data_IF_746210783001
#
_entry.id   IF_746210783001
#
_cell.length_a   1.000
_cell.length_b   1.000
_cell.length_c   1.000
_cell.angle_alpha   90.00
_cell.angle_beta   90.00
_cell.angle_gamma   90.00
#
_symmetry.space_group_name_H-M   'P 1'
#
loop_
_entity.id
_entity.type
_entity.pdbx_description
1 polymer ?
#
# COMPACT_ATOMS: atom_id res chain seq x y z
N UNK A 1 -31.76 -56.78 -21.57
CA UNK A 1 -30.56 -56.09 -20.14
C UNK A 1 -30.49 -54.82 -20.34
N UNK A 2 -31.23 -54.20 -19.56
CA UNK A 2 -31.50 -52.74 -19.50
C UNK A 2 -29.79 -52.82 -18.36
N UNK A 3 -28.96 -51.86 -18.90
CA UNK A 3 -27.94 -51.44 -17.68
C UNK A 3 -28.30 -50.35 -16.23
N UNK A 4 -28.27 -51.09 -15.52
CA UNK A 4 -28.69 -50.38 -14.39
C UNK A 4 -27.15 -49.48 -14.46
N UNK A 5 -27.27 -48.06 -14.89
CA UNK A 5 -26.38 -47.00 -14.27
C UNK A 5 -26.18 -47.00 -12.68
N UNK A 6 -25.35 -47.23 -11.80
CA UNK A 6 -24.97 -47.44 -11.01
C UNK A 6 -25.02 -45.68 -10.90
N UNK A 7 -26.05 -45.06 -10.15
CA UNK A 7 -25.99 -43.82 -9.43
C UNK A 7 -24.80 -44.06 -8.35
N UNK A 8 -23.81 -43.60 -7.98
CA UNK A 8 -22.85 -43.57 -6.89
C UNK A 8 -23.41 -42.14 -6.84
N UNK A 9 -24.86 -42.27 -6.21
CA UNK A 9 -24.55 -40.85 -5.02
C UNK A 9 -23.56 -41.20 -3.93
N UNK A 10 -22.15 -40.03 -4.32
CA UNK A 10 -21.30 -40.19 -3.32
C UNK A 10 -21.81 -39.54 -1.95
N UNK A 11 -22.00 -40.17 -0.65
CA UNK A 11 -22.42 -39.26 0.12
C UNK A 11 -21.54 -38.36 0.78
N UNK A 12 -21.91 -37.27 0.71
CA UNK A 12 -20.94 -35.96 0.83
C UNK A 12 -20.42 -36.13 2.34
N UNK A 13 -19.70 -37.07 2.94
CA UNK A 13 -19.23 -37.17 4.23
C UNK A 13 -19.20 -35.37 4.64
N UNK A 14 -19.83 -35.19 6.10
CA UNK A 14 -19.61 -33.91 6.24
C UNK A 14 -18.40 -33.67 6.41
N UNK A 15 -17.44 -32.39 6.32
CA UNK A 15 -16.56 -32.24 6.26
C UNK A 15 -16.16 -31.84 7.72
N UNK A 16 -15.40 -32.41 8.47
CA UNK A 16 -15.65 -32.26 10.03
C UNK A 16 -14.60 -31.04 10.01
N UNK A 17 -14.65 -29.46 10.36
CA UNK A 17 -13.63 -28.75 10.33
C UNK A 17 -13.12 -28.67 11.51
N UNK A 18 -11.86 -28.29 12.03
CA UNK A 18 -11.15 -28.02 13.02
C UNK A 18 -11.82 -27.13 13.81
N UNK A 19 -11.41 -27.84 15.24
CA UNK A 19 -12.44 -27.11 15.93
C UNK A 19 -11.98 -25.59 16.23
N UNK A 20 -13.07 -24.56 17.05
CA UNK A 20 -12.96 -22.81 16.84
C UNK A 20 -12.28 -22.92 15.25
N UNK A 21 -12.64 -23.22 13.86
CA UNK A 21 -12.33 -22.51 12.40
C UNK A 21 -13.46 -22.60 11.94
N UNK A 22 -13.22 -21.94 10.35
CA UNK A 22 -14.57 -21.90 9.99
C UNK A 22 -13.76 -22.22 8.64
N UNK A 23 -15.00 -22.53 7.52
CA UNK A 23 -14.13 -23.10 6.27
C UNK A 23 -12.98 -22.36 5.93
N UNK A 24 -13.08 -21.15 5.69
CA UNK A 24 -11.73 -20.20 5.24
C UNK A 24 -10.20 -20.99 5.94
N UNK A 25 -10.72 -20.55 7.19
CA UNK A 25 -9.35 -20.99 8.36
C UNK A 25 -9.21 -22.54 8.33
N UNK A 26 -9.85 -23.28 7.98
CA UNK A 26 -9.57 -24.65 7.90
C UNK A 26 -8.93 -24.94 6.68
N UNK A 27 -9.43 -24.47 5.57
CA UNK A 27 -8.67 -25.09 4.12
C UNK A 27 -6.92 -23.67 4.40
N UNK A 28 -7.25 -22.56 5.06
CA UNK A 28 -5.52 -22.01 5.32
C UNK A 28 -4.76 -22.85 6.11
N UNK A 29 -5.34 -23.66 7.15
CA UNK A 29 -4.30 -24.47 8.08
C UNK A 29 -4.06 -25.53 7.39
N UNK A 30 -5.25 -26.36 6.12
CA UNK A 30 -4.65 -27.33 5.49
C UNK A 30 -3.71 -27.21 4.60
N UNK A 31 -3.52 -26.08 3.85
CA UNK A 31 -2.91 -25.97 2.87
C UNK A 31 -3.59 -26.19 1.53
N UNK A 32 -5.09 -26.37 1.43
CA UNK A 32 -5.78 -26.54 0.34
C UNK A 32 -6.80 -25.58 -0.48
N UNK A 33 -5.80 -25.62 -1.03
CA UNK A 33 -6.38 -23.97 -2.17
C UNK A 33 -7.39 -24.83 -2.80
N UNK A 34 -7.53 -25.58 -3.51
CA UNK A 34 -8.75 -26.31 -4.24
C UNK A 34 -9.57 -26.49 -2.97
N UNK A 35 -10.05 -26.38 -2.81
CA UNK A 35 -11.45 -27.08 -1.96
C UNK A 35 -12.15 -25.32 -1.53
N UNK A 36 -10.56 -24.23 -1.28
CA UNK A 36 -11.00 -22.95 -1.18
C UNK A 36 -11.60 -21.73 -2.46
N UNK A 37 -11.04 -21.93 -3.40
CA UNK A 37 -11.22 -22.06 -4.85
C UNK A 37 -13.29 -22.89 -4.82
N UNK A 38 -12.86 -23.75 -4.63
CA UNK A 38 -14.18 -24.57 -4.45
C UNK A 38 -14.97 -23.85 -4.30
N UNK A 39 -15.12 -23.68 -2.63
CA UNK A 39 -15.97 -22.58 -1.78
C UNK A 39 -16.53 -21.42 -2.30
N UNK A 40 -16.09 -20.99 -3.43
CA UNK A 40 -16.66 -20.39 -3.98
C UNK A 40 -17.10 -20.05 -5.37
N UNK A 41 -16.76 -21.06 -5.93
CA UNK A 41 -16.96 -20.96 -7.64
C UNK A 41 -17.79 -22.19 -7.56
N UNK A 42 -18.45 -23.02 -6.56
CA UNK A 42 -19.09 -23.93 -6.30
C UNK A 42 -20.22 -23.60 -6.08
N UNK A 43 -21.80 -23.24 -7.27
CA UNK A 43 -22.93 -22.71 -6.78
C UNK A 43 -23.80 -24.04 -5.46
N UNK A 44 -23.51 -25.34 -5.52
CA UNK A 44 -24.00 -26.46 -4.80
C UNK A 44 -23.07 -26.53 -3.46
N UNK A 45 -22.07 -25.61 -3.17
CA UNK A 45 -21.67 -25.82 -1.89
C UNK A 45 -21.99 -24.76 -0.90
N UNK A 46 -22.46 -25.45 0.33
CA UNK A 46 -23.28 -25.30 1.35
C UNK A 46 -22.38 -23.96 1.74
N UNK A 47 -21.29 -23.66 1.74
CA UNK A 47 -20.88 -22.54 2.31
C UNK A 47 -20.43 -21.41 1.29
N UNK A 48 -20.90 -21.11 0.18
CA UNK A 48 -20.51 -19.67 -0.64
C UNK A 48 -21.37 -18.97 0.16
N UNK A 49 -22.61 -18.80 0.40
CA UNK A 49 -23.43 -17.97 0.84
C UNK A 49 -22.21 -17.23 1.90
N UNK A 50 -21.79 -17.88 2.68
CA UNK A 50 -21.12 -17.58 3.90
C UNK A 50 -19.47 -16.66 3.58
N UNK A 51 -18.92 -17.93 2.61
CA UNK A 51 -17.78 -18.14 2.65
C UNK A 51 -16.84 -16.16 2.54
N UNK A 52 -17.85 -15.44 1.30
CA UNK A 52 -17.22 -13.93 0.97
C UNK A 52 -17.32 -13.37 2.54
N UNK A 53 -18.70 -13.13 3.70
CA UNK A 53 -18.50 -12.74 5.12
C UNK A 53 -17.41 -13.15 5.79
N UNK A 54 -16.60 -14.64 5.36
CA UNK A 54 -15.85 -15.26 6.42
C UNK A 54 -14.61 -14.58 6.25
N UNK A 55 -14.46 -14.23 5.10
CA UNK A 55 -12.94 -13.58 4.15
C UNK A 55 -12.37 -12.58 5.52
N UNK A 56 -13.16 -12.05 6.72
CA UNK A 56 -12.63 -10.84 7.20
C UNK A 56 -12.96 -11.45 9.09
N UNK A 57 -13.51 -12.35 9.23
CA UNK A 57 -13.92 -13.06 10.63
C UNK A 57 -12.32 -13.55 11.15
N UNK A 58 -12.19 -12.40 12.45
CA UNK A 58 -11.08 -12.89 13.36
C UNK A 58 -11.47 -14.30 13.96
N UNK A 59 -10.41 -14.79 14.05
CA UNK A 59 -10.30 -16.24 15.34
C UNK A 59 -10.14 -15.59 16.71
N UNK A 60 -9.75 -16.58 17.68
CA UNK A 60 -10.11 -16.52 18.81
C UNK A 60 -8.73 -15.53 19.23
N UNK A 61 -7.62 -14.92 18.53
CA UNK A 61 -6.61 -14.83 18.89
C UNK A 61 -6.60 -13.27 18.07
N UNK A 62 -7.98 -12.72 17.53
CA UNK A 62 -7.69 -11.94 16.99
C UNK A 62 -7.01 -11.79 15.34
N UNK A 63 -6.89 -12.72 14.79
CA UNK A 63 -6.13 -12.80 13.66
C UNK A 63 -6.77 -13.26 12.48
N UNK A 64 -6.84 -11.78 11.51
CA UNK A 64 -7.66 -12.40 9.85
C UNK A 64 -7.59 -13.78 9.37
N UNK A 65 -8.12 -14.17 8.54
CA UNK A 65 -7.64 -15.66 7.98
C UNK A 65 -6.48 -14.82 7.05
N UNK A 66 -6.47 -13.68 6.22
CA UNK A 66 -5.01 -13.36 5.44
C UNK A 66 -3.85 -13.32 6.45
N UNK A 67 -3.83 -12.89 8.13
CA UNK A 67 -3.04 -12.80 8.83
C UNK A 67 -2.82 -14.32 9.17
N UNK A 68 -3.29 -15.55 8.77
CA UNK A 68 -2.77 -16.58 9.51
C UNK A 68 -2.20 -17.01 8.02
N UNK A 69 -2.66 -17.22 6.99
CA UNK A 69 -2.05 -17.46 5.53
C UNK A 69 -0.90 -16.91 5.46
N UNK A 70 -0.37 -15.55 6.21
CA UNK A 70 0.66 -14.87 5.88
C UNK A 70 1.98 -15.24 7.06
N UNK A 71 1.16 -15.66 8.10
CA UNK A 71 2.14 -16.33 9.34
C UNK A 71 2.57 -18.09 8.81
N UNK A 72 1.85 -18.62 7.89
CA UNK A 72 2.23 -19.85 7.54
C UNK A 72 2.80 -20.18 6.11
N UNK A 73 3.10 -18.92 5.52
CA UNK A 73 3.60 -18.39 4.23
C UNK A 73 2.69 -19.44 2.60
N UNK A 74 1.26 -19.06 2.96
CA UNK A 74 0.66 -19.93 1.67
C UNK A 74 0.21 -18.72 0.86
N UNK A 75 1.03 -18.87 0.10
CA UNK A 75 1.00 -17.96 -1.13
C UNK A 75 -0.06 -18.08 -2.01
N UNK A 76 -0.41 -19.08 -2.52
CA UNK A 76 -1.55 -19.14 -3.22
C UNK A 76 -2.88 -19.22 -2.67
N UNK A 77 -2.69 -19.07 -1.55
CA UNK A 77 -4.03 -19.01 -0.75
C UNK A 77 -4.17 -17.58 -0.31
N UNK A 78 -2.81 -17.02 0.12
CA UNK A 78 -2.99 -15.46 -0.16
C UNK A 78 -3.56 -14.90 -1.00
N UNK A 79 -3.10 -14.97 -2.56
CA UNK A 79 -3.67 -14.14 -3.63
C UNK A 79 -4.76 -14.87 -3.68
N UNK A 80 -5.48 -16.07 -3.82
CA UNK A 80 -7.05 -16.29 -3.80
C UNK A 80 -7.46 -15.47 -2.78
N UNK A 81 -7.44 -15.49 -1.26
CA UNK A 81 -8.07 -14.41 -0.38
C UNK A 81 -8.12 -13.04 -0.88
N UNK A 82 -6.57 -12.23 -2.01
CA UNK A 82 -6.60 -11.23 -1.82
C UNK A 82 -7.74 -10.53 -3.26
N UNK A 83 -7.89 -11.56 -4.18
CA UNK A 83 -8.70 -11.45 -5.35
C UNK A 83 -9.98 -11.76 -4.93
N UNK A 84 -10.38 -12.51 -4.06
CA UNK A 84 -11.49 -12.45 -3.39
C UNK A 84 -12.03 -11.19 -2.48
N UNK A 85 -11.52 -10.01 -2.10
CA UNK A 85 -11.76 -9.20 -1.66
C UNK A 85 -11.39 -8.79 0.09
N UNK A 86 -10.94 -10.16 0.45
CA UNK A 86 -9.79 -9.64 1.57
C UNK A 86 -9.46 -8.78 2.44
N UNK A 87 -9.63 -8.13 3.48
CA UNK A 87 -9.18 -6.72 3.68
C UNK A 87 -7.83 -6.58 4.03
N UNK A 88 -6.75 -5.52 3.25
CA UNK A 88 -5.66 -5.86 3.72
C UNK A 88 -5.18 -4.91 4.75
N UNK A 89 -6.52 -4.02 5.65
CA UNK A 89 -6.35 -3.21 6.41
C UNK A 89 -6.13 -3.45 7.99
N UNK A 90 -6.68 -4.60 7.96
CA UNK A 90 -6.85 -5.29 9.11
C UNK A 90 -5.91 -5.47 9.95
N UNK A 91 -5.96 -5.25 11.36
CA UNK A 91 -5.08 -5.54 12.58
C UNK A 91 -5.40 -6.58 13.17
N UNK A 92 -4.54 -7.53 14.12
CA UNK A 92 -4.70 -8.23 15.17
C UNK A 92 -5.52 -7.28 16.41
N UNK A 93 -5.41 -7.76 17.64
CA UNK A 93 -5.44 -7.73 18.80
C UNK A 93 -3.96 -6.62 19.30
N UNK A 94 -2.93 -7.20 18.86
CA UNK A 94 -1.61 -6.81 19.16
C UNK A 94 -1.70 -5.93 18.15
N UNK A 95 -2.10 -5.23 16.91
CA UNK A 95 -2.04 -4.73 16.25
C UNK A 95 -1.31 -4.75 15.40
N UNK A 96 -0.62 -5.82 15.12
CA UNK A 96 -0.41 -6.53 13.88
C UNK A 96 -1.05 -6.38 12.81
N UNK A 97 -0.46 -6.01 11.54
CA UNK A 97 -1.27 -6.39 10.12
C UNK A 97 -0.79 -7.59 9.28
N UNK A 98 -1.07 -8.11 7.99
CA UNK A 98 -0.61 -9.51 7.61
C UNK A 98 1.15 -9.33 7.30
N UNK A 99 1.18 -7.58 6.78
CA UNK A 99 2.41 -7.47 6.32
C UNK A 99 3.52 -7.63 7.59
N UNK A 100 3.09 -7.16 8.36
CA UNK A 100 4.02 -7.69 10.00
C UNK A 100 4.13 -9.26 10.43
N UNK A 101 2.81 -10.04 9.89
CA UNK A 101 3.40 -11.31 9.98
C UNK A 101 4.14 -11.94 9.03
N UNK A 102 3.96 -11.60 8.10
CA UNK A 102 4.83 -12.26 6.81
C UNK A 102 6.57 -11.54 7.05
N UNK A 103 6.67 -10.28 7.82
CA UNK A 103 7.92 -9.66 7.55
C UNK A 103 8.50 -10.65 9.19
N UNK A 104 7.91 -10.57 10.32
CA UNK A 104 8.15 -11.47 12.00
C UNK A 104 8.51 -12.97 11.11
N UNK A 105 8.07 -13.68 10.09
CA UNK A 105 7.89 -15.28 9.39
C UNK A 105 8.98 -15.37 8.49
N UNK A 106 9.30 -14.34 7.95
CA UNK A 106 10.29 -14.29 7.41
C UNK A 106 9.78 -14.91 5.28
N UNK A 107 8.43 -14.64 5.36
CA UNK A 107 7.70 -14.81 4.47
C UNK A 107 7.57 -13.94 3.51
N UNK A 108 8.47 -14.29 2.55
CA UNK A 108 9.25 -13.26 1.57
C UNK A 108 7.93 -13.41 0.40
N UNK A 109 7.73 -14.73 -0.25
CA UNK A 109 6.98 -14.59 -0.88
C UNK A 109 5.12 -13.57 -0.71
N UNK A 110 4.82 -13.73 0.41
CA UNK A 110 3.52 -13.45 0.86
C UNK A 110 3.76 -11.85 1.25
N UNK A 111 5.55 -11.17 1.28
CA UNK A 111 5.42 -9.87 1.46
C UNK A 111 5.43 -9.39 -0.01
N UNK A 112 5.82 -9.73 -1.01
CA UNK A 112 5.56 -9.68 -2.65
C UNK A 112 4.37 -9.13 -3.10
N UNK A 113 3.17 -10.58 -2.61
CA UNK A 113 2.04 -10.44 -2.86
C UNK A 113 1.39 -9.27 -2.26
N UNK A 114 1.83 -8.97 -0.90
CA UNK A 114 0.99 -7.78 -0.74
C UNK A 114 1.38 -6.47 -0.70
N UNK A 115 2.55 -6.58 -0.91
CA UNK A 115 3.29 -5.31 -1.90
C UNK A 115 2.73 -4.86 -3.64
N UNK A 116 2.01 -5.99 -4.24
CA UNK A 116 1.65 -6.07 -5.64
C UNK A 116 0.19 -5.30 -5.19
N UNK A 117 -0.78 -5.65 -3.84
CA UNK A 117 -1.88 -5.27 -3.92
C UNK A 117 -1.94 -3.88 -3.02
N UNK A 118 -1.06 -2.88 -3.02
CA UNK A 118 -0.52 -1.80 -2.39
C UNK A 118 -0.79 -1.65 -0.95
N UNK A 119 -0.43 -2.77 -0.24
CA UNK A 119 -0.67 -2.61 1.35
C UNK A 119 0.08 -1.84 2.22
N UNK A 120 -0.34 -0.72 2.72
CA UNK A 120 0.10 0.60 3.36
C UNK A 120 1.54 0.07 4.06
N UNK A 121 2.83 0.24 3.82
CA UNK A 121 4.30 -0.12 4.30
C UNK A 121 4.83 0.70 5.42
N UNK A 122 3.72 1.70 5.77
CA UNK A 122 3.81 3.07 6.51
C UNK A 122 3.30 2.12 7.85
N UNK A 123 2.42 1.43 7.78
CA UNK A 123 1.28 1.16 9.07
C UNK A 123 2.03 0.43 10.63
N UNK A 124 2.35 0.94 11.05
CA UNK A 124 2.52 0.72 12.55
C UNK A 124 1.63 -0.30 13.63
N UNK A 125 2.34 -1.37 14.40
CA UNK A 125 1.44 -1.93 15.35
C UNK A 125 0.93 -1.54 16.15
N UNK A 126 1.04 -2.08 17.59
CA UNK A 126 0.69 -1.62 18.91
C UNK A 126 2.24 -1.06 19.91
N UNK A 127 3.34 -1.71 19.28
CA UNK A 127 5.13 -1.11 19.52
C UNK A 127 5.55 0.02 18.71
N UNK A 128 4.62 0.84 17.84
CA UNK A 128 4.72 1.58 17.24
C UNK A 128 5.79 1.40 16.15
N UNK A 129 6.13 0.29 15.75
CA UNK A 129 6.89 -0.66 14.89
C UNK A 129 6.46 -0.65 13.67
N UNK A 130 6.83 -0.67 12.27
CA UNK A 130 6.38 -1.00 10.76
C UNK A 130 6.96 -2.49 10.64
N UNK A 131 6.37 -3.06 9.86
CA UNK A 131 6.94 -4.74 8.98
C UNK A 131 8.55 -4.62 9.01
N UNK A 132 9.09 -3.74 8.34
CA UNK A 132 10.34 -3.17 9.10
C UNK A 132 11.16 -3.79 9.83
N UNK A 133 10.63 -2.83 11.11
CA UNK A 133 11.26 -2.99 12.05
C UNK A 133 10.99 -4.42 12.54
N UNK A 134 9.96 -4.80 12.55
CA UNK A 134 9.73 -6.41 12.95
C UNK A 134 10.29 -7.54 12.66
N UNK A 135 10.60 -7.32 10.42
CA UNK A 135 11.62 -8.31 10.23
C UNK A 135 13.20 -8.16 10.94
N UNK A 136 13.50 -7.01 11.15
CA UNK A 136 14.50 -7.18 12.32
C UNK A 136 14.73 -7.48 13.39
N UNK A 137 13.51 -7.55 14.05
CA UNK A 137 13.30 -7.95 15.48
C UNK A 137 13.67 -9.45 14.96
N UNK A 138 13.34 -10.37 14.16
CA UNK A 138 13.12 -11.73 14.02
C UNK A 138 14.36 -12.16 13.20
N UNK A 139 15.17 -10.68 12.95
CA UNK A 139 16.54 -11.65 11.90
C UNK A 139 16.53 -11.77 10.66
N UNK A 140 15.28 -11.53 10.10
CA UNK A 140 14.77 -11.34 8.83
C UNK A 140 15.08 -10.45 7.63
N UNK A 141 16.95 -10.50 6.95
CA UNK A 141 17.58 -9.83 7.06
C UNK A 141 16.72 -10.09 4.93
N UNK A 142 16.56 -10.97 4.15
CA UNK A 142 15.99 -11.13 3.34
C UNK A 142 14.33 -9.88 3.35
N UNK A 143 13.91 -10.08 4.62
CA UNK A 143 12.13 -9.39 4.24
C UNK A 143 12.69 -7.77 4.52
N UNK A 144 14.06 -7.47 5.32
CA UNK A 144 14.63 -6.48 5.56
C UNK A 144 14.73 -5.74 4.01
N UNK A 145 15.52 -6.16 3.27
CA UNK A 145 15.85 -5.91 1.92
C UNK A 145 14.92 -5.51 0.93
N UNK A 146 14.14 -6.41 0.88
CA UNK A 146 12.92 -6.47 0.14
C UNK A 146 11.82 -5.25 0.25
N UNK A 147 11.91 -5.05 1.91
CA UNK A 147 10.71 -4.13 2.14
C UNK A 147 11.51 -2.48 1.70
N UNK A 148 13.06 -2.62 2.28
CA UNK A 148 13.43 -1.34 1.70
C UNK A 148 13.63 -0.89 0.43
N UNK A 149 13.09 -2.29 -0.37
CA UNK A 149 13.27 -1.98 -1.78
C UNK A 149 11.82 -1.59 -2.45
N UNK A 150 10.82 -2.19 -1.40
CA UNK A 150 9.44 -1.55 -2.05
C UNK A 150 8.91 -0.35 -1.38
N UNK A 151 9.56 0.18 -0.18
CA UNK A 151 9.72 1.60 0.34
C UNK A 151 10.25 2.70 -0.72
N UNK A 152 11.53 2.31 -1.22
CA UNK A 152 12.11 3.36 -1.97
C UNK A 152 11.30 3.72 -3.27
N UNK A 153 10.93 2.46 -3.82
CA UNK A 153 9.77 2.86 -5.38
C UNK A 153 8.37 3.67 -4.88
N UNK A 154 7.88 3.21 -3.54
CA UNK A 154 6.71 3.83 -3.00
C UNK A 154 6.87 4.88 -2.84
N UNK A 155 8.01 5.34 -2.40
CA UNK A 155 8.49 6.42 -2.08
C UNK A 155 8.72 7.47 -3.40
N UNK A 156 9.45 6.87 -4.42
CA UNK A 156 9.59 7.61 -5.74
C UNK A 156 8.57 7.71 -5.97
N UNK A 157 7.59 6.46 -6.81
CA UNK A 157 5.88 6.94 -7.28
C UNK A 157 5.48 8.29 -6.58
N UNK A 158 5.39 8.55 -5.02
CA UNK A 158 5.11 9.74 -4.58
C UNK A 158 5.00 11.01 -4.78
N UNK A 159 6.70 10.97 -4.61
CA UNK A 159 7.43 12.29 -5.10
C UNK A 159 7.41 12.63 -6.70
N UNK A 160 7.51 11.31 -7.28
CA UNK A 160 6.84 11.87 -9.24
C UNK A 160 4.79 12.08 -8.97
N UNK A 161 4.50 11.69 -8.29
CA UNK A 161 2.90 12.07 -7.94
C UNK A 161 2.76 13.56 -7.47
N UNK A 162 3.70 13.78 -6.34
CA UNK A 162 3.45 14.82 -5.82
C UNK A 162 3.82 16.10 -6.36
N UNK A 163 5.35 15.98 -7.60
CA UNK A 163 5.68 16.79 -8.64
C UNK A 163 4.42 17.21 -9.29
N UNK A 164 3.78 16.01 -9.97
CA UNK A 164 2.74 16.27 -11.27
C UNK A 164 1.71 16.95 -11.08
N UNK A 165 0.76 16.90 -8.94
CA UNK A 165 0.11 17.27 -8.85
C UNK A 165 -0.10 19.00 -8.64
N UNK A 166 1.69 19.51 -8.43
CA UNK A 166 2.23 20.50 -8.56
C UNK A 166 2.06 21.34 -9.81
N UNK A 167 2.06 20.61 -10.76
CA UNK A 167 2.56 20.98 -12.49
C UNK A 167 1.03 21.21 -13.17
N UNK A 168 0.15 20.35 -12.33
CA UNK A 168 -1.12 20.46 -12.80
C UNK A 168 -1.82 21.72 -12.45
N UNK A 169 -1.64 21.78 -10.98
CA UNK A 169 -2.87 23.19 -10.30
C UNK A 169 -2.94 24.25 -11.05
N UNK A 170 -3.45 24.78 -11.57
CA UNK A 170 -3.31 26.14 -12.33
C UNK A 170 -3.37 27.68 -11.44
N UNK A 171 -3.49 27.37 -9.94
CA UNK A 171 -3.23 28.26 -9.56
C UNK A 171 -2.01 28.51 -9.06
N UNK A 172 -1.26 27.49 -8.98
CA UNK A 172 -0.15 28.01 -9.04
C UNK A 172 1.34 27.64 -10.17
N UNK A 173 0.92 27.89 -10.76
CA UNK A 173 1.09 27.63 -12.42
C UNK A 173 1.23 28.76 -13.16
N UNK A 174 -0.01 29.56 -12.82
CA UNK A 174 -0.60 30.80 -13.55
C UNK A 174 0.28 31.94 -13.09
N UNK A 175 1.08 32.43 -13.91
CA UNK A 175 1.93 33.73 -14.17
C UNK A 175 3.43 33.04 -13.10
N UNK A 176 3.69 32.24 -13.02
CA UNK A 176 4.88 31.73 -12.23
C UNK A 176 5.91 30.93 -13.35
N UNK A 177 5.33 30.15 -14.07
CA UNK A 177 6.16 28.72 -14.87
C UNK A 177 5.99 29.21 -16.02
N UNK A 178 7.01 28.98 -16.59
CA UNK A 178 7.37 29.31 -18.19
C UNK A 178 6.63 27.44 -18.81
N UNK A 179 6.58 27.72 -19.93
CA UNK A 179 5.90 26.35 -21.02
C UNK A 179 7.16 25.69 -21.51
N UNK A 180 8.65 26.18 -21.19
CA UNK A 180 9.21 25.20 -21.38
C UNK A 180 9.84 24.76 -19.99
N UNK A 181 9.53 24.95 -19.05
CA UNK A 181 9.53 24.39 -17.40
C UNK A 181 8.45 23.62 -17.51
N UNK A 182 7.71 23.95 -17.50
CA UNK A 182 6.35 23.02 -17.53
C UNK A 182 6.58 21.84 -18.49
N UNK A 183 6.86 21.45 -19.76
CA UNK A 183 8.16 20.51 -20.46
C UNK A 183 8.43 19.42 -19.82
N UNK A 184 10.26 20.98 -19.42
CA UNK A 184 11.17 19.78 -18.70
C UNK A 184 10.27 18.72 -17.66
N UNK A 185 9.77 19.61 -16.50
CA UNK A 185 8.85 18.59 -15.46
C UNK A 185 8.10 18.08 -15.95
N UNK A 186 7.41 17.84 -16.81
CA UNK A 186 6.49 16.55 -17.42
C UNK A 186 7.36 15.82 -18.28
N UNK A 187 8.08 16.22 -18.97
CA UNK A 187 8.96 15.09 -19.55
C UNK A 187 9.55 14.57 -18.50
N UNK A 188 10.30 14.86 -17.43
CA UNK A 188 11.10 14.27 -16.21
C UNK A 188 10.36 12.98 -15.43
N UNK A 189 8.58 13.62 -15.35
CA UNK A 189 7.50 12.65 -14.67
C UNK A 189 7.19 11.85 -15.28
N UNK A 190 7.00 11.86 -17.16
CA UNK A 190 7.06 10.99 -17.52
C UNK A 190 8.26 10.03 -18.04
N UNK A 191 9.78 10.32 -17.95
CA UNK A 191 10.27 9.33 -17.93
C UNK A 191 10.80 8.62 -16.92
N UNK A 192 10.22 9.20 -15.65
CA UNK A 192 10.53 8.63 -14.44
C UNK A 192 9.74 7.75 -14.22
N UNK A 193 8.39 7.98 -14.58
CA UNK A 193 7.08 6.70 -14.58
C UNK A 193 7.37 5.62 -15.28
N UNK A 194 7.81 6.32 -16.71
CA UNK A 194 8.20 4.90 -17.48
C UNK A 194 9.02 4.29 -17.22
N UNK A 195 10.03 4.75 -16.42
CA UNK A 195 11.15 3.68 -15.91
C UNK A 195 10.42 2.94 -14.75
N UNK A 196 9.93 3.45 -13.44
CA UNK A 196 9.53 2.48 -12.76
C UNK A 196 8.58 1.37 -12.91
N UNK A 197 7.71 1.45 -14.41
CA UNK A 197 6.89 0.59 -15.48
C UNK A 197 7.78 -0.73 -15.95
N UNK A 198 8.99 -0.16 -16.68
CA UNK A 198 9.65 -0.83 -17.09
C UNK A 198 10.95 -1.71 -15.95
N UNK A 199 11.35 -1.40 -15.42
CA UNK A 199 12.49 -2.11 -14.42
C UNK A 199 11.64 -2.89 -13.55
N UNK A 200 12.10 -4.32 -14.25
CA UNK A 200 12.05 -5.78 -12.98
C UNK A 200 13.08 -5.84 -12.30
N UNK A 201 14.63 -5.54 -12.50
CA UNK A 201 15.74 -5.96 -12.02
C UNK A 201 16.46 -4.21 -10.84
N UNK A 202 15.78 -3.66 -10.86
CA UNK A 202 16.26 -2.41 -10.17
C UNK A 202 16.37 -2.44 -8.64
N UNK A 203 17.45 -2.07 -8.16
CA UNK A 203 18.27 -1.76 -6.61
C UNK A 203 17.56 -0.73 -5.62
N UNK A 204 17.18 -1.09 -4.40
CA UNK A 204 16.82 0.06 -4.06
C UNK A 204 17.72 1.42 -3.80
N UNK A 205 19.14 1.29 -4.32
CA UNK A 205 19.69 2.30 -4.58
C UNK A 205 19.42 3.09 -5.86
N UNK A 206 19.39 2.40 -6.96
CA UNK A 206 18.59 3.04 -8.33
C UNK A 206 17.60 3.64 -7.71
N UNK A 207 16.48 3.38 -7.05
CA UNK A 207 15.17 3.83 -6.52
C UNK A 207 15.13 5.43 -6.10
N UNK A 208 16.56 5.54 -5.10
CA UNK A 208 16.90 6.71 -3.82
C UNK A 208 17.46 7.03 -4.93
N UNK A 209 18.45 7.01 -6.03
CA UNK A 209 19.36 7.80 -6.87
C UNK A 209 18.22 8.42 -7.97
N UNK A 210 17.20 7.88 -8.73
CA UNK A 210 16.09 8.03 -9.06
C UNK A 210 15.51 9.35 -8.81
N UNK A 211 15.03 9.03 -7.54
CA UNK A 211 13.99 9.97 -6.48
C UNK A 211 15.84 11.57 -6.16
N UNK A 212 16.04 11.35 -5.82
CA UNK A 212 17.23 12.26 -5.64
C UNK A 212 17.34 13.13 -7.08
N UNK A 213 17.81 12.50 -8.26
CA UNK A 213 18.09 13.36 -9.54
C UNK A 213 16.34 13.97 -10.36
N UNK A 214 15.40 13.45 -9.87
CA UNK A 214 14.02 14.27 -9.83
C UNK A 214 13.97 15.61 -9.40
N UNK A 215 14.17 14.96 -7.81
CA UNK A 215 14.38 16.56 -6.93
C UNK A 215 15.34 17.55 -7.02
N UNK A 216 16.46 16.74 -7.72
CA UNK A 216 17.44 18.16 -8.22
C UNK A 216 17.22 18.97 -9.18
N UNK A 217 16.76 17.94 -10.58
CA UNK A 217 16.22 18.47 -11.54
C UNK A 217 15.24 19.63 -10.89
N UNK A 218 14.35 19.56 -10.36
CA UNK A 218 13.11 20.18 -10.40
C UNK A 218 13.04 21.19 -9.34
N UNK A 219 14.27 20.85 -8.12
CA UNK A 219 14.63 21.76 -7.50
C UNK A 219 14.58 23.58 -7.39
N UNK A 220 14.78 23.71 -8.49
CA UNK A 220 14.92 25.50 -9.02
C UNK A 220 13.84 25.79 -8.89
N UNK A 221 12.93 24.71 -10.06
CA UNK A 221 11.36 24.98 -10.12
C UNK A 221 10.20 24.62 -9.31
N UNK A 222 10.90 24.31 -8.22
CA UNK A 222 9.89 24.21 -7.06
C UNK A 222 10.82 24.80 -5.69
N UNK A 223 11.59 25.86 -5.75
CA UNK A 223 11.80 26.61 -5.42
C UNK A 223 11.35 28.12 -5.58
N UNK A 224 10.84 28.48 -6.90
CA UNK A 224 10.17 29.32 -7.58
C UNK A 224 8.50 29.24 -7.73
N UNK A 225 8.28 28.15 -7.23
CA UNK A 225 6.91 27.68 -6.81
C UNK A 225 6.44 27.73 -5.53
N UNK A 226 7.15 27.64 -4.61
CA UNK A 226 7.40 28.03 -3.02
C UNK A 226 7.71 29.31 -2.79
N UNK A 227 8.38 30.02 -3.67
CA UNK A 227 8.43 32.15 -3.35
C UNK A 227 7.05 32.85 -3.39
N UNK A 228 7.10 33.59 -2.18
CA UNK A 228 5.42 33.90 -1.98
C UNK A 228 5.47 35.21 -3.15
N UNK A 229 4.68 35.24 -3.70
CA UNK A 229 4.52 36.21 -4.89
C UNK A 229 5.26 37.29 -4.12
N UNK A 230 6.10 38.74 -5.11
CA UNK A 230 6.76 39.35 -4.67
C UNK A 230 5.56 40.89 -4.20
N UNK A 231 4.34 40.61 -4.98
CA UNK A 231 2.90 41.45 -4.60
C UNK A 231 2.62 41.27 -3.26
N UNK A 232 2.61 41.01 -2.34
CA UNK A 232 2.21 40.72 -1.22
C UNK A 232 3.14 41.25 -0.43
N UNK A 233 4.78 41.71 -0.33
CA UNK A 233 5.55 42.33 0.33
C UNK A 233 5.39 43.48 0.46
N UNK A 234 4.84 44.36 -1.03
CA UNK A 234 4.95 45.92 -0.98
C UNK A 234 3.72 46.57 -0.42
N UNK A 235 2.39 45.37 -0.20
CA UNK A 235 1.00 45.79 0.40
C UNK A 235 1.63 45.78 1.91
N UNK A 236 1.95 44.85 2.27
CA UNK A 236 2.61 45.11 3.88
C UNK A 236 3.28 46.26 4.35
N UNK A 237 4.48 46.31 3.37
CA UNK A 237 5.22 47.48 3.57
C UNK A 237 4.37 49.16 3.74
N UNK A 238 3.78 48.94 3.20
CA UNK A 238 2.96 50.38 2.88
C UNK A 238 1.88 50.29 3.89
N UNK A 239 1.29 49.61 4.26
CA UNK A 239 0.40 49.46 5.34
C UNK A 239 1.35 50.14 6.56
N UNK A 240 2.57 49.27 7.11
CA UNK A 240 3.25 49.73 8.24
C UNK A 240 4.17 51.05 8.27
N UNK A 241 4.12 51.49 6.87
CA UNK A 241 4.86 53.02 7.54
C UNK A 241 3.19 53.93 7.44
N UNK A 242 2.31 53.92 6.76
CA UNK A 242 0.98 55.00 6.85
C UNK A 242 0.32 55.02 8.25
N UNK A 243 0.50 53.64 8.98
CA UNK A 243 0.19 53.16 10.86
C UNK A 243 1.64 54.57 11.12
N UNK A 244 2.63 54.47 11.01
CA UNK A 244 3.40 55.05 12.16
C UNK A 244 3.16 56.91 11.84
N UNK A 245 2.71 57.43 10.39
CA UNK A 245 2.94 58.66 10.26
C UNK A 245 1.50 59.28 10.86
N UNK A 246 0.54 58.78 11.14
CA UNK A 246 -0.63 59.09 11.61
C UNK A 246 -0.92 59.86 12.76
N UNK A 247 0.09 59.07 13.90
CA UNK A 247 -0.43 59.47 15.38
C UNK A 247 0.52 60.22 15.64
N UNK A 248 0.84 61.60 15.13
CA UNK A 248 2.15 62.68 15.48
C UNK A 248 1.00 63.88 15.43
N UNK A 249 -0.01 64.18 14.42
CA UNK A 249 -0.95 65.56 14.64
C UNK A 249 -2.18 65.61 15.38
N UNK A 250 -2.17 66.30 16.53
CA UNK A 250 -3.45 66.72 17.37
C UNK A 250 -2.91 66.78 18.86
N UNK A 251 -2.19 67.94 19.31
CA UNK A 251 -2.31 69.21 19.55
C UNK A 251 -3.41 69.25 20.84
N UNK A 252 -3.12 69.43 22.11
CA UNK A 252 -3.12 70.62 22.64
C UNK A 252 -4.16 71.39 23.24
#
# INVERSE_FOLDING_TARGET
MTLESVNQEVEKVPEVLLPNTNIVTHCILKNDVDRLTKCFEDEEDEFKDKVESLLNIRNEEGKSPLDLAAMLGRNDITRELLQRGADLSQISWKGFSPLHYAAAWGKIGILKVLVEHQVNLQQKNAHNERARETALRYSQSECVDYLDWAEAKVNLIAAIKHIQEWITDPERVQGRLNKEEKNISNGAVKEKTEWVEATVDATTQDFIQQKANIEELLAPIMQKLSEPCKCSQEKIFVLSQNISTSSLFDFY
#
